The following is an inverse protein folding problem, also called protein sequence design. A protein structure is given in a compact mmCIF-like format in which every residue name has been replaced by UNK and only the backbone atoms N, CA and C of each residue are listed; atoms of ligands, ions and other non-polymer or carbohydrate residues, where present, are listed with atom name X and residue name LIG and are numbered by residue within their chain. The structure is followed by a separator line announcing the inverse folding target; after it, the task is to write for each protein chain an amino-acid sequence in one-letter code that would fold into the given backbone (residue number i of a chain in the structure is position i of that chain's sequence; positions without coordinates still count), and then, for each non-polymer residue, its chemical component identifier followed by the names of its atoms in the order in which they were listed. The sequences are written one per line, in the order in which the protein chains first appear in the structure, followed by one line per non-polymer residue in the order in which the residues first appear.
data_IF_127227537744
#
_entry.id   IF_127227537744
#
_cell.length_a   1.000
_cell.length_b   1.000
_cell.length_c   1.000
_cell.angle_alpha   90.00
_cell.angle_beta   90.00
_cell.angle_gamma   90.00
#
_symmetry.space_group_name_H-M   'P 1'
#
loop_
_entity.id
_entity.type
_entity.pdbx_description
1 polymer ?
#
# COMPACT_ATOMS: atom_id res chain seq x y z
N UNK A 1 51.62 -8.75 65.61
CA UNK A 1 52.62 -9.50 64.59
C UNK A 1 51.88 -10.21 63.35
N UNK A 2 52.68 -9.94 62.12
CA UNK A 2 52.06 -10.38 61.03
C UNK A 2 50.97 -9.48 59.88
N UNK A 3 51.23 -8.50 59.22
CA UNK A 3 51.02 -7.82 57.87
C UNK A 3 50.01 -9.30 56.78
N UNK A 4 49.60 -8.96 55.99
CA UNK A 4 49.45 -8.71 54.85
C UNK A 4 47.89 -8.69 54.06
N UNK A 5 48.03 -8.05 52.82
CA UNK A 5 47.18 -8.03 51.90
C UNK A 5 45.98 -8.72 51.35
N UNK A 6 44.78 -8.48 50.68
CA UNK A 6 44.89 -7.76 49.72
C UNK A 6 43.20 -8.16 49.08
N UNK A 7 43.05 -6.83 48.73
CA UNK A 7 42.14 -6.22 47.50
C UNK A 7 41.69 -7.53 46.36
N UNK A 8 40.46 -7.65 46.73
CA UNK A 8 39.82 -8.38 45.60
C UNK A 8 38.34 -7.91 45.64
N UNK A 9 38.31 -6.95 44.31
CA UNK A 9 36.84 -6.29 43.86
C UNK A 9 36.70 -7.71 43.16
N UNK A 10 35.17 -7.82 43.65
CA UNK A 10 34.24 -9.13 42.95
C UNK A 10 33.05 -7.87 42.51
N UNK A 11 33.51 -7.78 41.60
CA UNK A 11 32.38 -7.60 39.86
C UNK A 11 30.68 -7.85 40.69
N UNK A 12 29.74 -7.05 40.80
CA UNK A 12 28.73 -6.84 40.54
C UNK A 12 27.90 -7.61 38.82
N UNK A 13 27.84 -8.18 38.70
CA UNK A 13 27.56 -9.09 37.04
C UNK A 13 25.56 -9.31 37.37
N UNK A 14 25.08 -7.76 37.05
CA UNK A 14 23.64 -7.68 36.42
C UNK A 14 22.91 -8.62 35.54
N UNK A 15 22.33 -10.14 35.83
CA UNK A 15 21.89 -10.76 35.91
C UNK A 15 20.43 -9.93 34.69
N UNK A 16 20.98 -9.75 33.41
CA UNK A 16 20.31 -9.25 32.07
C UNK A 16 19.74 -10.46 32.13
N UNK A 17 17.86 -10.82 32.50
CA UNK A 17 16.73 -11.47 31.87
C UNK A 17 16.55 -10.77 30.81
N UNK A 18 17.06 -11.01 29.75
CA UNK A 18 16.48 -11.59 28.45
C UNK A 18 16.28 -12.71 27.84
N UNK A 19 14.48 -13.02 28.39
CA UNK A 19 14.14 -13.99 27.43
C UNK A 19 14.07 -13.79 25.83
N UNK A 20 14.88 -15.01 25.34
CA UNK A 20 14.98 -14.74 24.17
C UNK A 20 13.80 -14.85 22.74
N UNK A 21 12.72 -14.14 22.58
CA UNK A 21 11.64 -14.74 22.02
C UNK A 21 11.32 -14.08 20.62
N UNK A 22 12.81 -14.30 19.89
CA UNK A 22 12.77 -13.90 18.55
C UNK A 22 11.78 -15.22 17.76
N UNK A 23 10.56 -15.27 18.01
CA UNK A 23 9.40 -15.86 17.29
C UNK A 23 9.13 -14.66 16.05
N UNK A 24 9.69 -14.21 15.03
CA UNK A 24 10.11 -13.41 14.25
C UNK A 24 8.23 -14.06 14.36
N UNK A 25 7.14 -12.97 14.29
CA UNK A 25 5.72 -12.63 14.21
C UNK A 25 5.78 -12.17 12.56
N UNK A 26 5.55 -13.54 11.98
CA UNK A 26 4.73 -13.12 10.68
C UNK A 26 3.77 -12.16 11.05
N UNK A 27 3.79 -11.05 10.76
CA UNK A 27 2.87 -9.68 11.15
C UNK A 27 1.95 -9.59 9.76
N UNK A 28 1.01 -10.57 9.55
CA UNK A 28 0.13 -10.31 8.00
C UNK A 28 -0.91 -9.27 8.98
N UNK A 29 -0.51 -8.17 9.08
CA UNK A 29 -1.57 -6.85 9.05
C UNK A 29 -1.95 -6.64 7.74
N UNK A 30 -3.00 -6.76 7.31
CA UNK A 30 -3.58 -5.92 6.56
C UNK A 30 -3.74 -4.09 6.52
N UNK A 31 -2.30 -3.78 6.36
CA UNK A 31 -2.20 -2.26 6.83
C UNK A 31 -2.62 -1.50 5.96
N UNK A 32 -4.07 -0.71 5.84
CA UNK A 32 -4.95 0.30 5.64
C UNK A 32 -6.13 -1.16 4.97
N UNK A 33 -7.16 -0.19 5.03
CA UNK A 33 -8.67 -0.71 4.41
C UNK A 33 -8.33 -0.59 2.68
N UNK A 34 -8.92 -1.68 2.55
CA UNK A 34 -8.84 -1.55 0.83
C UNK A 34 -10.03 -2.20 0.12
N UNK A 35 -10.30 -1.44 -1.31
CA UNK A 35 -11.94 -1.84 -1.80
C UNK A 35 -11.32 -1.37 -3.13
N UNK A 36 -11.60 -2.12 -3.94
CA UNK A 36 -12.12 -2.04 -5.34
C UNK A 36 -13.36 -1.67 -5.68
N UNK A 37 -13.86 -0.56 -6.43
CA UNK A 37 -14.75 -0.45 -7.30
C UNK A 37 -14.92 -0.68 -8.80
N UNK A 38 -15.92 -1.47 -9.43
CA UNK A 38 -15.78 -1.69 -11.08
C UNK A 38 -17.37 -1.06 -11.12
N UNK A 39 -17.56 0.33 -11.54
CA UNK A 39 -18.08 0.72 -11.99
C UNK A 39 -18.00 1.89 -12.95
N UNK A 40 -18.36 2.30 -14.18
CA UNK A 40 -17.97 3.14 -14.95
C UNK A 40 -18.07 4.85 -14.60
N UNK A 41 -19.76 5.03 -14.36
CA UNK A 41 -20.41 6.20 -13.43
C UNK A 41 -19.09 6.10 -12.12
N UNK A 42 -18.76 5.97 -11.17
CA UNK A 42 -17.47 6.25 -9.93
C UNK A 42 -16.23 6.81 -10.83
N UNK A 43 -15.63 5.85 -11.69
CA UNK A 43 -14.81 5.95 -12.61
C UNK A 43 -14.50 7.45 -14.08
N UNK A 44 -15.72 7.68 -13.99
CA UNK A 44 -16.19 8.64 -14.86
C UNK A 44 -16.03 10.37 -13.85
N UNK A 45 -16.35 9.97 -12.62
CA UNK A 45 -16.47 11.10 -12.10
C UNK A 45 -15.37 11.09 -10.98
N UNK A 46 -14.80 10.33 -10.63
CA UNK A 46 -13.12 10.07 -10.04
C UNK A 46 -12.24 10.62 -11.28
N UNK A 47 -12.17 10.23 -12.48
CA UNK A 47 -11.70 11.35 -14.15
C UNK A 47 -11.93 12.71 -13.65
N UNK A 48 -12.82 12.88 -13.63
CA UNK A 48 -13.62 14.60 -13.74
C UNK A 48 -13.01 15.02 -12.58
N UNK A 49 -12.86 14.53 -11.28
CA UNK A 49 -12.40 15.24 -10.32
C UNK A 49 -10.59 15.61 -10.65
N UNK A 50 -10.22 14.63 -11.33
CA UNK A 50 -8.64 14.70 -11.29
C UNK A 50 -8.08 16.09 -12.12
N UNK A 51 -8.91 16.47 -12.81
CA UNK A 51 -9.28 18.19 -13.30
C UNK A 51 -9.52 19.00 -12.73
N UNK A 52 -9.77 19.47 -11.37
CA UNK A 52 -10.24 20.11 -10.82
C UNK A 52 -8.72 20.85 -9.83
N UNK A 53 -9.21 22.14 -9.16
CA UNK A 53 -7.64 22.36 -8.25
C UNK A 53 -7.95 21.66 -6.74
N UNK A 54 -9.32 20.23 -6.54
CA UNK A 54 -9.55 19.70 -5.18
C UNK A 54 -10.13 18.73 -5.35
N UNK A 55 -9.27 17.35 -5.86
CA UNK A 55 -9.18 16.25 -5.89
C UNK A 55 -9.67 15.52 -4.53
N UNK A 56 -10.75 14.75 -4.52
CA UNK A 56 -11.51 14.21 -3.69
C UNK A 56 -10.47 13.34 -2.83
N UNK A 57 -9.26 12.66 -3.35
CA UNK A 57 -8.51 11.93 -2.88
C UNK A 57 -7.21 13.12 -1.92
N UNK A 58 -6.96 12.35 -0.74
CA UNK A 58 -6.09 12.93 0.20
C UNK A 58 -5.10 12.41 -0.24
N UNK A 59 -3.78 13.36 0.21
CA UNK A 59 -2.52 12.85 -0.42
C UNK A 59 -1.42 11.65 -0.43
N UNK A 60 -1.46 10.57 -1.63
CA UNK A 60 -0.17 10.16 -1.41
C UNK A 60 0.92 9.96 -2.20
N UNK A 61 1.69 8.94 -2.09
CA UNK A 61 2.51 8.62 -3.26
C UNK A 61 2.30 7.52 -3.80
N UNK A 62 2.88 7.17 -5.33
CA UNK A 62 2.63 5.99 -5.97
C UNK A 62 4.33 5.61 -5.71
N UNK A 63 4.48 4.47 -5.14
CA UNK A 63 6.42 4.30 -4.79
C UNK A 63 6.41 3.13 -5.96
N UNK A 64 5.51 2.08 -6.66
CA UNK A 64 5.64 0.25 -6.53
C UNK A 64 4.49 -0.03 -6.86
N UNK A 65 4.61 -1.05 -7.99
CA UNK A 65 3.60 -1.17 -8.88
C UNK A 65 4.13 -2.52 -9.38
N UNK A 66 3.17 -3.93 -8.84
CA UNK A 66 3.46 -5.16 -9.37
C UNK A 66 2.48 -6.02 -9.66
N UNK A 67 2.03 -7.62 -10.02
CA UNK A 67 1.67 -8.40 -9.68
C UNK A 67 1.77 -9.80 -9.03
N UNK A 68 1.15 -10.45 -8.74
CA UNK A 68 1.03 -12.05 -8.61
C UNK A 68 -0.33 -12.42 -9.23
N UNK A 69 -0.01 -13.42 -10.12
CA UNK A 69 -1.54 -13.61 -10.91
C UNK A 69 -2.26 -12.82 -10.70
N UNK A 70 -3.80 -12.60 -10.45
CA UNK A 70 -4.40 -11.62 -10.38
C UNK A 70 -4.72 -10.54 -9.12
N UNK A 71 -3.47 -10.42 -7.93
CA UNK A 71 -3.66 -10.11 -7.41
C UNK A 71 -2.86 -8.76 -7.84
N UNK A 72 -2.97 -7.67 -7.71
CA UNK A 72 -2.18 -6.20 -7.66
C UNK A 72 -1.71 -5.85 -6.59
N UNK A 73 -0.63 -5.30 -6.67
CA UNK A 73 0.23 -5.28 -5.51
C UNK A 73 0.91 -3.77 -5.85
N UNK A 74 0.56 -2.73 -4.80
CA UNK A 74 1.08 -1.36 -4.89
C UNK A 74 1.42 -1.23 -3.54
N UNK A 75 2.66 -0.10 -3.86
CA UNK A 75 3.35 0.33 -3.01
C UNK A 75 3.20 2.13 -3.02
N UNK A 76 2.88 2.28 -1.20
CA UNK A 76 2.54 3.86 -1.55
C UNK A 76 3.18 4.37 -0.17
N UNK A 77 2.97 5.34 -0.28
CA UNK A 77 3.54 6.42 1.23
C UNK A 77 2.89 7.38 1.13
N UNK A 78 2.32 7.86 2.70
CA UNK A 78 1.03 8.79 2.74
C UNK A 78 1.47 9.79 4.39
N UNK A 79 0.57 10.60 4.68
CA UNK A 79 0.98 11.31 6.06
C UNK A 79 -0.20 10.60 6.92
N UNK A 80 -0.04 10.36 8.07
CA UNK A 80 -0.97 10.14 8.77
C UNK A 80 -0.58 8.73 10.15
N UNK A 81 -1.78 7.76 10.37
CA UNK A 81 -1.35 6.60 11.31
C UNK A 81 -2.17 6.81 12.48
N UNK A 82 -3.01 7.94 12.68
CA UNK A 82 -3.76 7.61 13.71
C UNK A 82 -5.10 7.73 13.84
N UNK A 83 -6.18 7.48 12.50
CA UNK A 83 -7.09 7.29 12.27
C UNK A 83 -6.88 5.98 10.99
N UNK A 84 -7.84 5.20 10.36
CA UNK A 84 -7.92 4.25 9.55
C UNK A 84 -8.08 5.43 8.19
N UNK A 85 -7.10 4.49 7.65
CA UNK A 85 -7.01 5.15 6.29
C UNK A 85 -7.40 3.92 5.10
N UNK A 86 -8.27 4.63 3.94
CA UNK A 86 -8.84 3.59 3.03
C UNK A 86 -8.30 3.88 1.68
N UNK A 87 -7.78 3.06 0.56
CA UNK A 87 -7.83 3.22 -0.14
C UNK A 87 -8.31 2.34 -1.60
N UNK A 88 -9.26 3.17 -2.46
CA UNK A 88 -9.98 2.85 -3.43
C UNK A 88 -9.28 2.92 -4.57
N UNK A 89 -9.42 1.55 -5.08
CA UNK A 89 -9.08 0.58 -6.72
C UNK A 89 -10.18 1.42 -7.92
N UNK A 90 -10.48 2.34 -8.32
CA UNK A 90 -11.02 2.52 -9.21
C UNK A 90 -11.41 2.23 -10.70
N UNK A 91 -11.94 1.02 -10.52
CA UNK A 91 -11.61 0.23 -12.31
C UNK A 91 -12.76 0.68 -13.22
N UNK A 92 -12.73 0.97 -14.40
CA UNK A 92 -13.86 0.80 -15.33
C UNK A 92 -14.54 0.24 -16.06
N UNK A 93 -15.94 -0.23 -15.83
CA UNK A 93 -16.42 -1.71 -16.84
C UNK A 93 -16.19 -1.50 -17.85
N UNK A 94 -15.80 -0.58 -18.58
CA UNK A 94 -15.56 -0.20 -20.19
C UNK A 94 -14.16 -1.14 -20.39
N UNK A 95 -14.17 -2.18 -20.74
CA UNK A 95 -13.01 -2.74 -21.46
C UNK A 95 -12.66 -2.59 -22.73
N UNK A 96 -11.54 -2.47 -23.54
CA UNK A 96 -11.36 -2.38 -24.11
C UNK A 96 -11.21 -3.79 -25.36
N UNK A 97 -11.57 -4.16 -26.41
CA UNK A 97 -11.00 -5.14 -27.38
C UNK A 97 -9.90 -5.32 -28.01
N UNK A 98 -8.79 -4.72 -27.31
CA UNK A 98 -7.48 -4.60 -28.25
C UNK A 98 -7.12 -5.97 -26.86
N UNK A 99 -5.79 -6.21 -28.06
CA UNK A 99 -5.01 -6.79 -27.69
C UNK A 99 -3.59 -6.29 -27.47
N UNK A 100 -3.06 -6.49 -26.41
CA UNK A 100 -3.20 -6.85 -24.90
C UNK A 100 -4.38 -5.57 -24.25
N UNK A 101 -5.15 -6.51 -23.76
CA UNK A 101 -6.19 -5.32 -23.01
C UNK A 101 -5.60 -4.38 -22.38
N UNK A 102 -5.95 -3.19 -22.56
CA UNK A 102 -5.57 -1.82 -21.75
C UNK A 102 -7.04 -0.86 -20.89
N UNK A 103 -6.17 -1.09 -19.70
CA UNK A 103 -6.77 -0.41 -18.87
C UNK A 103 -6.05 0.57 -18.05
N UNK A 104 -6.55 1.78 -17.82
CA UNK A 104 -6.47 2.91 -16.68
C UNK A 104 -7.52 2.91 -15.83
N UNK A 105 -6.64 2.77 -14.48
CA UNK A 105 -7.75 2.89 -13.08
C UNK A 105 -7.05 4.23 -12.25
N UNK A 106 -7.57 4.29 -11.39
CA UNK A 106 -7.51 5.63 -10.35
C UNK A 106 -7.53 5.04 -9.34
N UNK A 107 -6.21 5.25 -8.41
CA UNK A 107 -6.05 5.02 -6.61
C UNK A 107 -6.71 5.98 -6.02
N UNK A 108 -7.77 6.17 -5.33
CA UNK A 108 -8.23 7.23 -4.14
C UNK A 108 -7.43 6.80 -2.69
N UNK A 109 -7.32 7.78 -1.84
CA UNK A 109 -7.00 7.65 -0.75
C UNK A 109 -7.85 8.42 0.12
N UNK A 110 -8.39 8.35 1.15
CA UNK A 110 -9.27 8.51 2.51
C UNK A 110 -8.45 8.86 3.69
N UNK A 111 -7.85 9.66 4.11
CA UNK A 111 -6.98 9.83 5.40
C UNK A 111 -7.95 9.95 6.27
N UNK A 112 -9.62 9.65 6.63
CA UNK A 112 -10.62 10.43 7.27
C UNK A 112 -10.66 11.57 8.72
N UNK A 113 -9.76 12.68 7.63
CA UNK A 113 -9.73 13.70 8.68
C UNK A 113 -8.03 13.42 9.33
N UNK A 114 -7.09 12.43 9.52
CA UNK A 114 -6.02 12.37 10.08
C UNK A 114 -5.03 13.43 10.11
N UNK A 115 -4.82 14.15 11.13
CA UNK A 115 -3.93 15.24 11.38
C UNK A 115 -2.80 14.97 11.86
N UNK A 116 -2.35 13.53 11.85
CA UNK A 116 -0.92 12.59 12.40
C UNK A 116 0.19 12.87 11.23
N UNK A 117 1.13 13.29 11.81
CA UNK A 117 2.64 13.69 11.11
C UNK A 117 3.39 12.16 10.25
N UNK A 118 3.13 11.39 10.70
CA UNK A 118 4.05 10.29 10.57
C UNK A 118 3.69 10.09 8.97
N UNK A 119 4.61 9.61 8.38
CA UNK A 119 5.12 9.54 7.11
C UNK A 119 5.20 8.02 6.78
N UNK A 120 3.81 7.27 6.80
CA UNK A 120 3.94 5.40 6.44
C UNK A 120 4.06 5.19 5.00
N UNK A 121 4.42 4.07 4.97
CA UNK A 121 4.96 3.37 4.04
C UNK A 121 4.01 1.89 3.92
N UNK A 122 3.14 1.71 2.75
CA UNK A 122 2.46 0.50 3.03
C UNK A 122 2.77 -0.65 1.49
N UNK A 123 2.00 -1.55 1.91
CA UNK A 123 2.42 -2.36 0.46
C UNK A 123 0.08 -2.78 0.16
N UNK A 124 -0.40 -2.17 -0.70
CA UNK A 124 -1.92 -2.75 -0.91
C UNK A 124 -1.97 -4.35 -1.90
N UNK A 125 -2.50 -4.90 -1.46
CA UNK A 125 -2.85 -6.38 -2.28
C UNK A 125 -4.56 -5.84 -3.02
N UNK A 126 -4.64 -5.61 -4.15
CA UNK A 126 -5.81 -5.89 -4.75
C UNK A 126 -5.88 -7.10 -5.24
N UNK A 127 -6.91 -8.31 -4.54
CA UNK A 127 -7.26 -9.38 -5.00
C UNK A 127 -8.70 -9.02 -6.45
N UNK A 128 -8.09 -9.17 -7.49
CA UNK A 128 -8.90 -9.20 -8.78
C UNK A 128 -9.92 -10.05 -9.25
N UNK A 129 -9.63 -11.26 -8.91
CA UNK A 129 -10.13 -12.23 -8.90
C UNK A 129 -11.58 -12.50 -9.09
N UNK A 130 -12.15 -11.71 -7.80
CA UNK A 130 -13.39 -11.45 -7.42
C UNK A 130 -14.96 -10.72 -8.53
N UNK A 131 -13.97 -9.89 -9.14
CA UNK A 131 -14.36 -9.10 -9.79
C UNK A 131 -15.03 -9.22 -11.52
N UNK A 132 -15.40 -9.00 -11.88
CA UNK A 132 -15.81 -9.66 -13.42
C UNK A 132 -15.46 -8.56 -14.55
N UNK A 133 -13.79 -8.69 -14.37
CA UNK A 133 -12.75 -7.78 -15.38
C UNK A 133 -12.51 -8.58 -16.03
N UNK A 134 -12.70 -10.47 -16.44
CA UNK A 134 -11.95 -10.73 -17.23
C UNK A 134 -10.76 -10.99 -17.63
N UNK A 135 -10.08 -10.76 -16.47
CA UNK A 135 -8.16 -11.00 -16.11
C UNK A 135 -8.21 -12.24 -15.71
N UNK A 136 -7.46 -13.15 -16.37
CA UNK A 136 -6.86 -14.62 -16.27
C UNK A 136 -5.18 -14.46 -15.54
N UNK A 137 -4.44 -15.17 -14.99
CA UNK A 137 -3.44 -14.88 -14.26
C UNK A 137 -2.42 -14.73 -15.95
N UNK A 138 -3.13 -15.49 -17.13
CA UNK A 138 -1.86 -15.43 -18.40
C UNK A 138 -2.26 -14.06 -18.80
N UNK A 139 -3.62 -13.20 -18.47
CA UNK A 139 -3.41 -11.91 -19.15
C UNK A 139 -2.68 -11.14 -18.56
N UNK A 140 -2.96 -11.16 -16.98
CA UNK A 140 -2.15 -10.41 -16.31
C UNK A 140 -0.61 -9.98 -16.61
N UNK A 141 -0.56 -11.02 -16.75
CA UNK A 141 1.13 -11.18 -17.25
C UNK A 141 1.50 -10.00 -18.33
N UNK A 142 -0.27 -10.03 -19.38
CA UNK A 142 0.84 -9.11 -20.45
C UNK A 142 -0.26 -7.85 -20.17
N UNK A 143 -0.91 -7.68 -19.43
CA UNK A 143 -2.29 -6.49 -19.70
C UNK A 143 -1.38 -5.18 -19.76
N UNK A 144 -1.49 -4.01 -20.69
CA UNK A 144 -1.26 -2.99 -20.30
C UNK A 144 -2.34 -2.09 -19.03
N UNK A 145 -1.63 -2.06 -17.90
CA UNK A 145 -2.50 -1.41 -16.69
C UNK A 145 -1.67 -0.18 -16.72
N UNK A 146 -2.16 1.16 -16.34
CA UNK A 146 -2.02 1.86 -15.78
C UNK A 146 -2.57 2.41 -14.30
N UNK A 147 -2.28 2.93 -13.38
CA UNK A 147 -2.50 3.48 -11.99
C UNK A 147 -2.36 4.92 -12.17
N UNK A 148 -3.42 5.65 -11.58
CA UNK A 148 -2.89 6.95 -11.79
C UNK A 148 -3.23 7.25 -10.13
N UNK A 149 -2.58 8.21 -9.67
CA UNK A 149 -3.14 9.01 -8.63
C UNK A 149 -3.79 9.57 -8.17
N UNK A 150 -5.38 9.10 -7.20
CA UNK A 150 -6.25 9.75 -7.01
C UNK A 150 -5.87 11.54 -6.81
N UNK A 151 -4.96 12.07 -6.15
CA UNK A 151 -4.60 13.03 -5.61
C UNK A 151 -3.88 14.62 -6.26
N UNK A 152 -3.68 13.85 -7.29
CA UNK A 152 -2.73 14.59 -8.22
C UNK A 152 -3.08 14.40 -9.78
N UNK A 153 -3.25 12.90 -10.15
CA UNK A 153 -3.61 12.85 -11.66
C UNK A 153 -2.29 13.17 -12.80
N UNK A 154 -1.23 13.60 -12.03
CA UNK A 154 -0.12 13.34 -12.63
C UNK A 154 0.73 12.37 -12.79
N UNK A 155 1.14 11.61 -11.03
CA UNK A 155 1.43 10.66 -10.78
C UNK A 155 1.43 9.51 -11.54
N UNK A 156 1.84 8.57 -12.17
CA UNK A 156 1.26 7.25 -12.78
C UNK A 156 2.50 5.88 -12.60
N UNK A 157 1.85 4.95 -12.48
CA UNK A 157 2.43 3.71 -12.82
C UNK A 157 2.14 2.64 -13.46
N UNK A 158 2.82 1.93 -13.99
CA UNK A 158 2.38 1.23 -15.70
C UNK A 158 2.67 -0.14 -15.06
N UNK A 159 2.22 -1.38 -15.23
CA UNK A 159 2.16 -2.35 -15.00
C UNK A 159 2.22 -2.68 -16.66
N UNK A 160 3.79 -3.24 -16.62
CA UNK A 160 4.14 -3.93 -17.96
C UNK A 160 4.53 -2.76 -19.15
N UNK A 161 5.66 -2.82 -19.79
CA UNK A 161 6.08 -2.01 -20.72
C UNK A 161 7.00 -3.23 -21.96
#
# INVERSE_FOLDING_TARGET
MKHLQIILLTLVVLSTSCDESDTAKVVDEEVGHHVVTVDQVSFDQAWAQLQTDNPYSDMFQLNGLSNDSTTLIIDVAYSGGCEEHTFELIWPEVMTMIYPPRYTVILNHDANDDTCEAYLSTTLYFDLSQYDLGLTPELMDVVDLTIINGSNGEELLKLNN
#
